data_IF_393617532065
#
_entry.id   IF_393617532065
#
_cell.length_a   1.000
_cell.length_b   1.000
_cell.length_c   1.000
_cell.angle_alpha   90.00
_cell.angle_beta   90.00
_cell.angle_gamma   90.00
#
_symmetry.space_group_name_H-M   'P 1'
#
loop_
_entity.id
_entity.type
_entity.pdbx_description
1 polymer ?
#
# COMPACT_ATOMS: atom_id res chain seq x y z
N UNK A 1 -26.09 5.88 -3.49
CA UNK A 1 -27.38 5.63 -2.99
C UNK A 1 -27.47 4.67 -1.63
N UNK A 2 -26.79 5.71 -0.80
CA UNK A 2 -27.13 4.77 0.79
C UNK A 2 -28.22 4.47 1.42
N UNK A 3 -28.79 5.51 1.48
CA UNK A 3 -30.25 5.52 2.65
C UNK A 3 -31.24 4.94 1.95
N UNK A 4 -31.29 4.56 0.86
CA UNK A 4 -31.98 3.56 0.06
C UNK A 4 -31.76 2.17 0.23
N UNK A 5 -30.89 2.08 0.52
CA UNK A 5 -30.32 0.41 0.50
C UNK A 5 -30.42 0.12 2.11
N UNK A 6 -30.20 0.77 3.15
CA UNK A 6 -30.08 0.63 4.36
C UNK A 6 -31.62 1.26 5.05
N UNK A 7 -32.63 1.54 4.11
CA UNK A 7 -33.90 1.98 4.49
C UNK A 7 -33.93 2.78 6.18
N UNK A 8 -33.33 3.84 6.31
CA UNK A 8 -32.94 4.85 7.03
C UNK A 8 -33.82 6.22 6.82
N UNK A 9 -34.58 6.34 7.64
CA UNK A 9 -35.50 7.67 7.45
C UNK A 9 -34.67 9.24 7.35
N UNK A 10 -35.79 10.04 7.10
CA UNK A 10 -35.27 11.01 6.16
C UNK A 10 -34.53 12.17 7.31
N UNK A 11 -34.98 11.90 8.32
CA UNK A 11 -34.37 12.78 9.62
C UNK A 11 -33.36 12.18 10.30
N UNK A 12 -32.72 10.65 9.83
CA UNK A 12 -31.97 10.05 10.93
C UNK A 12 -30.61 10.92 10.17
N UNK A 13 -29.47 10.76 10.98
CA UNK A 13 -28.33 11.05 11.08
C UNK A 13 -27.78 10.12 9.89
N UNK A 14 -27.31 10.85 8.61
CA UNK A 14 -26.71 10.37 7.63
C UNK A 14 -25.60 9.66 8.26
N UNK A 15 -24.73 10.57 9.17
CA UNK A 15 -22.90 10.15 9.38
C UNK A 15 -23.17 8.31 10.12
N UNK A 16 -23.83 7.74 10.63
CA UNK A 16 -23.78 6.16 11.10
C UNK A 16 -23.94 5.41 9.85
N UNK A 17 -24.83 6.11 9.03
CA UNK A 17 -24.44 5.58 7.60
C UNK A 17 -23.54 4.70 6.94
N UNK A 18 -23.09 6.29 6.79
CA UNK A 18 -21.75 6.29 5.75
C UNK A 18 -20.63 5.54 6.60
N UNK A 19 -20.98 5.76 8.16
CA UNK A 19 -19.40 4.82 8.78
C UNK A 19 -19.82 3.71 8.45
N UNK A 20 -20.82 2.70 8.60
CA UNK A 20 -21.53 1.72 7.90
C UNK A 20 -21.55 0.94 7.16
N UNK A 21 -21.45 1.64 6.17
CA UNK A 21 -21.16 1.96 4.74
C UNK A 21 -19.60 1.77 4.04
N UNK A 22 -18.72 2.28 5.54
CA UNK A 22 -17.29 2.43 4.91
C UNK A 22 -17.03 0.89 5.02
N UNK A 23 -16.79 0.17 4.42
CA UNK A 23 -16.70 -1.36 4.54
C UNK A 23 -15.29 -1.76 4.27
N UNK A 24 -14.37 -0.51 4.25
CA UNK A 24 -12.68 -0.58 4.68
C UNK A 24 -12.57 1.19 4.79
N UNK A 25 -11.89 1.35 6.15
CA UNK A 25 -11.79 2.34 6.82
C UNK A 25 -10.45 3.31 5.55
N UNK A 26 -10.14 4.96 5.64
CA UNK A 26 -9.77 5.66 4.88
C UNK A 26 -8.59 5.45 5.37
N UNK A 27 -7.80 5.01 6.56
CA UNK A 27 -6.33 4.37 6.96
C UNK A 27 -6.18 3.07 6.08
N UNK A 28 -7.10 1.93 6.03
CA UNK A 28 -6.97 0.98 5.39
C UNK A 28 -6.68 1.04 3.79
N UNK A 29 -7.79 2.13 3.47
CA UNK A 29 -7.50 2.15 1.49
C UNK A 29 -6.76 2.88 1.42
N UNK A 30 -5.92 3.36 2.15
CA UNK A 30 -4.06 4.32 1.87
C UNK A 30 -3.17 2.76 1.96
N UNK A 31 -3.04 2.33 2.94
CA UNK A 31 -2.44 1.04 2.94
C UNK A 31 -2.95 0.63 2.14
N UNK A 32 -3.97 -0.06 1.23
CA UNK A 32 -4.23 -1.07 0.51
C UNK A 32 -3.86 -0.41 -0.99
N UNK A 33 -3.77 0.85 -1.33
CA UNK A 33 -3.57 1.28 -2.57
C UNK A 33 -2.00 0.99 -2.27
N UNK A 34 -0.92 1.51 -1.45
CA UNK A 34 0.05 1.36 -1.53
C UNK A 34 0.20 -0.59 -2.08
N UNK A 35 -0.40 -1.31 -1.11
CA UNK A 35 -0.24 -2.95 -1.53
C UNK A 35 -0.35 -3.07 -3.02
N UNK A 36 -1.33 -2.34 -3.36
CA UNK A 36 -1.75 -2.83 -5.00
C UNK A 36 -0.84 -2.45 -5.97
N UNK A 37 -0.11 -0.99 -5.89
CA UNK A 37 0.26 -0.54 -6.29
C UNK A 37 1.65 -0.99 -6.52
N UNK A 38 2.31 -1.48 -5.28
CA UNK A 38 3.91 -2.18 -5.38
C UNK A 38 3.37 -3.53 -6.00
N UNK A 39 2.45 -4.11 -5.93
CA UNK A 39 2.10 -5.46 -6.33
C UNK A 39 2.33 -5.36 -7.65
N UNK A 40 1.29 -4.31 -8.61
CA UNK A 40 1.24 -4.19 -9.93
C UNK A 40 2.82 -3.53 -9.99
N UNK A 41 3.65 -3.12 -9.93
CA UNK A 41 4.37 -2.39 -10.40
C UNK A 41 5.63 -4.06 -10.31
N UNK A 42 5.55 -4.77 -9.43
CA UNK A 42 6.30 -5.81 -9.68
C UNK A 42 6.17 -6.60 -10.63
N UNK A 43 4.68 -6.96 -11.29
CA UNK A 43 4.05 -7.79 -12.42
C UNK A 43 4.25 -6.99 -13.61
N UNK A 44 5.17 -5.91 -13.75
CA UNK A 44 5.01 -4.97 -14.75
C UNK A 44 3.42 -4.93 -15.41
N UNK A 45 2.37 -4.39 -14.85
CA UNK A 45 1.19 -4.03 -15.05
C UNK A 45 0.78 -2.91 -14.60
N UNK A 46 1.86 -2.03 -13.58
CA UNK A 46 1.79 -0.58 -13.45
C UNK A 46 2.54 -0.01 -15.27
N UNK A 47 2.55 1.28 -15.06
CA UNK A 47 3.55 1.81 -16.01
C UNK A 47 5.07 1.72 -15.60
N UNK A 48 5.66 2.07 -16.74
CA UNK A 48 6.89 1.68 -16.51
C UNK A 48 7.79 2.76 -15.69
N UNK A 49 7.59 3.95 -15.37
CA UNK A 49 8.27 4.57 -14.18
C UNK A 49 7.82 4.27 -12.90
N UNK A 50 6.35 3.68 -12.52
CA UNK A 50 6.97 3.14 -11.68
C UNK A 50 7.55 1.33 -11.50
N UNK A 51 7.30 0.50 -12.32
CA UNK A 51 8.31 -0.61 -12.13
C UNK A 51 9.69 -0.29 -12.20
N UNK A 52 10.05 0.82 -13.31
CA UNK A 52 11.33 1.54 -13.02
C UNK A 52 12.04 1.50 -11.71
N UNK A 53 11.29 2.15 -10.53
CA UNK A 53 11.69 2.33 -9.21
C UNK A 53 12.02 1.10 -8.03
N UNK A 54 11.42 0.09 -8.76
CA UNK A 54 11.05 -1.12 -7.89
C UNK A 54 11.92 -2.32 -8.32
N UNK A 55 13.16 -2.60 -7.97
CA UNK A 55 14.68 -3.38 -8.18
C UNK A 55 14.07 -4.44 -7.19
N UNK A 56 13.96 -5.76 -8.00
CA UNK A 56 14.15 -7.06 -7.28
C UNK A 56 15.43 -7.31 -6.72
N UNK A 57 15.62 -7.86 -5.50
CA UNK A 57 17.00 -8.51 -4.99
C UNK A 57 16.99 -9.66 -5.38
N UNK A 58 18.07 -9.96 -6.38
CA UNK A 58 18.47 -11.35 -6.56
C UNK A 58 20.04 -11.35 -6.15
N UNK A 59 19.92 -12.44 -4.93
CA UNK A 59 21.43 -12.68 -4.49
C UNK A 59 22.29 -13.29 -5.24
N UNK A 60 23.55 -12.83 -5.48
CA UNK A 60 24.57 -13.76 -5.83
C UNK A 60 25.30 -14.80 -5.89
N UNK A 61 24.07 -15.60 -4.88
CA UNK A 61 24.40 -16.83 -3.70
C UNK A 61 23.43 -17.27 -3.36
N UNK A 62 23.12 -18.55 -3.64
CA UNK A 62 22.10 -19.39 -3.27
C UNK A 62 21.98 -18.99 -1.33
N UNK A 63 21.09 -18.10 -1.19
CA UNK A 63 20.84 -17.85 0.28
C UNK A 63 19.25 -18.69 0.57
N UNK A 64 19.02 -18.79 1.82
CA UNK A 64 17.82 -19.41 2.29
C UNK A 64 16.82 -17.91 2.03
N UNK A 65 17.43 -16.81 2.12
CA UNK A 65 16.66 -15.74 2.13
C UNK A 65 16.18 -15.21 0.44
N UNK A 66 16.75 -16.36 -0.18
CA UNK A 66 16.47 -16.04 -1.81
C UNK A 66 14.75 -16.01 -1.95
N UNK A 67 14.19 -16.98 -1.86
CA UNK A 67 12.66 -17.24 -1.76
C UNK A 67 12.25 -16.05 -1.51
N UNK A 68 12.64 -15.14 -0.69
CA UNK A 68 10.98 -13.92 -0.12
C UNK A 68 11.01 -12.72 -0.44
N UNK A 69 11.53 -13.12 -2.34
CA UNK A 69 11.19 -12.30 -3.20
C UNK A 69 11.53 -10.33 -2.38
N UNK A 70 12.66 -10.03 -2.46
CA UNK A 70 13.04 -9.37 -1.39
C UNK A 70 13.06 -8.12 -2.61
N UNK A 71 12.96 -7.16 -2.01
CA UNK A 71 13.26 -5.38 -3.02
C UNK A 71 14.30 -4.54 -2.76
N UNK A 72 15.64 -3.99 -3.76
CA UNK A 72 16.50 -3.84 -3.29
C UNK A 72 16.36 -1.87 -2.64
N UNK A 73 17.09 -2.21 -1.46
CA UNK A 73 17.03 -0.76 -0.49
C UNK A 73 18.25 -0.26 -1.06
N UNK A 74 17.80 0.83 -1.67
CA UNK A 74 18.59 2.18 -2.09
C UNK A 74 19.70 2.75 -0.64
N UNK A 75 20.89 2.76 -1.01
CA UNK A 75 21.87 3.88 0.11
C UNK A 75 21.64 5.26 0.06
N UNK A 76 20.99 5.59 1.07
CA UNK A 76 20.94 7.37 1.35
C UNK A 76 21.78 7.75 1.23
N UNK A 77 22.64 8.77 1.04
CA UNK A 77 23.41 9.71 1.34
C UNK A 77 23.88 10.28 2.81
N UNK A 78 22.75 10.16 3.30
CA UNK A 78 22.70 10.74 4.74
C UNK A 78 22.07 9.83 6.02
N UNK A 79 22.92 8.72 5.52
CA UNK A 79 21.96 7.77 6.76
C UNK A 79 22.49 7.56 8.60
N UNK A 80 23.08 9.45 8.75
CA UNK A 80 22.54 9.64 10.34
C UNK A 80 21.51 10.42 10.12
N UNK A 81 20.72 10.91 9.42
CA UNK A 81 19.65 11.67 9.73
C UNK A 81 18.35 11.03 8.73
N UNK A 82 18.92 10.72 7.47
CA UNK A 82 17.67 9.99 6.32
C UNK A 82 17.31 8.62 6.87
N UNK A 83 18.31 7.70 7.31
CA UNK A 83 17.75 6.53 7.47
C UNK A 83 16.85 6.15 8.60
N UNK A 84 17.44 6.96 10.12
CA UNK A 84 16.51 7.05 11.28
C UNK A 84 15.21 7.49 11.31
N UNK A 85 15.12 8.36 10.52
CA UNK A 85 13.74 8.56 10.32
C UNK A 85 12.20 7.62 9.93
N UNK A 86 13.12 6.39 8.96
CA UNK A 86 12.44 5.68 8.64
C UNK A 86 12.87 3.95 9.84
N UNK A 87 13.06 4.32 10.68
CA UNK A 87 13.78 3.08 11.19
C UNK A 87 12.56 2.84 12.28
N UNK A 88 12.58 1.50 12.50
CA UNK A 88 10.73 1.12 13.13
C UNK A 88 11.65 0.81 14.26
#
# INVERSE_FOLDING_TARGET
AAGFMTGTRWHDHITPVLADLHWLPIQYRAKFYVLILGFRALHDTAPAYLSALLQRYVPTHSLCSADQELLVVPCSRCKSRGDRAFAV
#
